data_IF_555952541775
#
_entry.id   IF_555952541775
#
_cell.length_a   1.000
_cell.length_b   1.000
_cell.length_c   1.000
_cell.angle_alpha   90.00
_cell.angle_beta   90.00
_cell.angle_gamma   90.00
#
_symmetry.space_group_name_H-M   'P 1'
#
loop_
_entity.id
_entity.type
_entity.pdbx_description
1 polymer ?
#
# COMPACT_ATOMS: atom_id res chain seq x y z
N UNK A 1 -7.20 -3.36 -13.93
CA UNK A 1 -8.56 -3.01 -12.44
C UNK A 1 -7.59 -2.38 -11.25
N UNK A 2 -8.15 -1.27 -10.93
CA UNK A 2 -7.89 -0.74 -9.54
C UNK A 2 -8.73 -1.58 -7.90
N UNK A 3 -7.79 -2.15 -7.77
CA UNK A 3 -8.43 -2.59 -5.90
C UNK A 3 -7.99 -1.88 -5.09
N UNK A 4 -8.68 -1.64 -4.01
CA UNK A 4 -8.65 -0.93 -2.65
C UNK A 4 -9.17 -1.64 -1.79
N UNK A 5 -8.24 -1.11 -0.29
CA UNK A 5 -9.08 -1.73 0.48
C UNK A 5 -9.36 -0.63 1.46
N UNK A 6 -10.44 -0.40 1.46
CA UNK A 6 -11.02 0.53 2.13
C UNK A 6 -12.19 0.11 3.08
N UNK A 7 -11.93 0.51 4.47
CA UNK A 7 -12.80 0.10 5.77
C UNK A 7 -12.93 -1.91 5.83
N UNK A 8 -12.17 -2.19 5.22
CA UNK A 8 -12.21 -3.63 5.66
C UNK A 8 -13.06 -4.40 5.08
N UNK A 9 -13.78 -5.47 6.03
CA UNK A 9 -15.05 -6.04 5.71
C UNK A 9 -16.41 -4.93 6.00
N UNK A 10 -16.57 -3.90 6.66
CA UNK A 10 -17.37 -3.18 7.08
C UNK A 10 -18.27 -2.47 5.79
N UNK A 11 -17.66 -2.77 4.18
CA UNK A 11 -18.49 -2.51 2.75
C UNK A 11 -18.25 -3.91 2.09
N UNK A 12 -19.05 -4.35 1.24
CA UNK A 12 -18.94 -5.08 0.08
C UNK A 12 -18.39 -5.53 -0.84
N UNK A 13 -17.55 -6.56 -0.26
CA UNK A 13 -15.95 -6.75 -0.87
C UNK A 13 -16.63 -7.02 -2.72
N UNK A 14 -17.57 -7.31 -3.10
CA UNK A 14 -18.24 -7.50 -4.33
C UNK A 14 -18.70 -6.54 -5.31
N UNK A 15 -18.56 -5.08 -4.66
CA UNK A 15 -19.69 -3.87 -5.10
C UNK A 15 -18.65 -2.35 -5.33
N UNK A 16 -18.47 -2.22 -6.46
CA UNK A 16 -17.69 -1.12 -7.32
C UNK A 16 -17.94 0.13 -6.07
N UNK A 17 -17.18 0.47 -5.83
CA UNK A 17 -17.40 1.90 -4.87
C UNK A 17 -16.53 3.09 -5.65
N UNK A 18 -17.21 3.77 -5.41
CA UNK A 18 -17.33 5.81 -6.52
C UNK A 18 -16.94 6.55 -5.44
N UNK A 19 -15.74 7.04 -5.63
CA UNK A 19 -15.72 8.56 -4.93
C UNK A 19 -16.37 9.40 -5.72
N UNK A 20 -17.18 10.41 -5.76
CA UNK A 20 -17.95 11.28 -5.80
C UNK A 20 -16.92 12.60 -6.13
N UNK A 21 -17.34 13.45 -7.23
CA UNK A 21 -16.29 14.99 -7.31
C UNK A 21 -14.70 14.27 -7.31
N UNK A 22 -14.46 13.51 -7.35
CA UNK A 22 -13.13 13.19 -7.49
C UNK A 22 -12.79 12.71 -8.95
N UNK A 23 -11.83 13.23 -9.77
CA UNK A 23 -11.41 13.45 -11.71
C UNK A 23 -11.25 14.64 -11.81
N UNK A 24 -10.19 14.98 -13.45
CA UNK A 24 -9.35 15.70 -13.46
C UNK A 24 -9.91 16.42 -15.25
N UNK A 25 -10.79 15.29 -15.81
CA UNK A 25 -11.40 15.90 -17.06
C UNK A 25 -13.10 15.89 -16.61
N UNK A 26 -13.73 16.94 -17.60
CA UNK A 26 -15.47 17.05 -17.44
C UNK A 26 -15.68 16.14 -18.17
N UNK A 27 -17.03 15.12 -17.83
CA UNK A 27 -17.66 13.96 -18.18
C UNK A 27 -16.50 13.05 -18.58
N UNK A 28 -14.94 12.78 -17.45
CA UNK A 28 -14.22 12.05 -18.02
C UNK A 28 -14.92 10.57 -17.20
N UNK A 29 -13.60 9.47 -17.06
CA UNK A 29 -14.48 8.44 -16.33
C UNK A 29 -14.37 8.41 -15.02
N UNK A 30 -15.01 8.08 -14.28
CA UNK A 30 -15.32 8.17 -12.61
C UNK A 30 -14.34 7.40 -12.26
N UNK A 31 -13.59 7.60 -10.81
CA UNK A 31 -12.90 7.09 -10.52
C UNK A 31 -13.03 5.93 -9.35
N UNK A 32 -12.84 4.73 -10.10
CA UNK A 32 -13.37 3.37 -9.60
C UNK A 32 -12.72 2.67 -8.86
N UNK A 33 -13.37 1.57 -7.79
CA UNK A 33 -12.57 0.70 -6.86
C UNK A 33 -13.70 -0.93 -6.97
N UNK A 34 -12.50 -1.47 -6.54
CA UNK A 34 -12.75 -3.08 -6.21
C UNK A 34 -12.72 -3.08 -5.32
N UNK A 35 -13.32 -2.88 -4.12
CA UNK A 35 -12.96 -2.92 -2.41
C UNK A 35 -12.85 -4.82 -2.16
N UNK A 36 -11.44 -4.67 -2.38
CA UNK A 36 -11.04 -6.11 -1.72
C UNK A 36 -10.51 -6.61 -0.51
N UNK A 37 -9.74 -7.90 -0.10
CA UNK A 37 -9.22 -7.67 1.12
C UNK A 37 -7.36 -7.75 1.26
N UNK A 38 -6.71 -7.43 1.46
CA UNK A 38 -5.29 -7.13 1.61
C UNK A 38 -4.39 -8.20 0.74
N UNK A 39 -5.19 -9.64 1.47
CA UNK A 39 -4.03 -10.25 0.80
C UNK A 39 -4.61 -10.49 -0.90
N UNK A 40 -5.75 -10.32 -1.36
CA UNK A 40 -6.02 -10.59 -2.84
C UNK A 40 -5.37 -9.45 -3.31
N UNK A 41 -5.18 -8.14 -2.84
CA UNK A 41 -4.42 -7.00 -3.62
C UNK A 41 -3.16 -7.59 -3.96
N UNK A 42 -2.43 -8.37 -2.62
CA UNK A 42 -1.21 -8.55 -2.46
C UNK A 42 -0.92 -9.87 -3.64
N UNK A 43 -2.13 -10.86 -3.80
CA UNK A 43 -1.91 -11.86 -4.44
C UNK A 43 -1.62 -11.36 -5.97
N UNK A 44 -2.67 -10.89 -6.28
CA UNK A 44 -2.48 -9.76 -7.67
C UNK A 44 -1.51 -9.26 -7.61
N UNK A 45 -1.23 -8.33 -7.08
CA UNK A 45 0.25 -7.84 -7.25
C UNK A 45 1.46 -8.41 -8.08
N UNK A 46 1.50 -9.92 -7.50
CA UNK A 46 2.17 -10.62 -6.88
C UNK A 46 1.91 -11.33 -8.51
N UNK A 47 1.15 -11.88 -8.84
CA UNK A 47 0.73 -12.37 -10.19
C UNK A 47 1.13 -11.33 -11.80
N UNK A 48 0.93 -9.84 -11.14
CA UNK A 48 1.40 -9.14 -12.02
C UNK A 48 3.14 -9.01 -12.25
N UNK A 49 3.53 -8.69 -11.05
CA UNK A 49 5.52 -8.77 -11.02
C UNK A 49 6.05 -10.35 -11.59
N UNK A 50 5.09 -11.69 -11.29
CA UNK A 50 5.37 -12.55 -12.03
C UNK A 50 5.58 -12.56 -13.16
N UNK A 51 4.25 -11.92 -14.09
CA UNK A 51 4.03 -11.51 -15.69
C UNK A 51 4.81 -10.60 -16.07
N UNK A 52 5.75 -10.21 -15.30
CA UNK A 52 6.89 -9.04 -15.94
C UNK A 52 6.44 -7.71 -15.43
N UNK A 53 5.45 -7.06 -14.78
CA UNK A 53 4.38 -6.38 -15.00
C UNK A 53 4.46 -5.57 -13.61
N UNK A 54 5.30 -4.45 -13.57
CA UNK A 54 5.09 -3.19 -12.09
C UNK A 54 3.59 -3.34 -11.74
N UNK A 55 3.40 -2.85 -10.26
CA UNK A 55 2.49 -2.32 -9.66
C UNK A 55 2.16 -1.15 -9.34
N UNK A 56 1.61 0.00 -9.53
CA UNK A 56 1.42 0.82 -9.03
C UNK A 56 0.56 0.64 -7.97
N UNK A 57 0.60 1.52 -6.62
CA UNK A 57 0.02 1.56 -5.42
C UNK A 57 -0.26 2.71 -4.72
N UNK A 58 -1.18 3.09 -4.29
CA UNK A 58 -1.28 3.86 -2.85
C UNK A 58 -0.74 3.55 -1.57
N UNK A 59 -0.35 4.37 -1.27
CA UNK A 59 0.23 4.13 0.69
C UNK A 59 0.47 4.96 1.48
N UNK A 60 0.45 5.20 3.11
CA UNK A 60 0.63 6.19 3.82
C UNK A 60 2.30 5.99 4.05
N UNK A 61 2.90 6.80 3.41
CA UNK A 61 4.44 6.23 3.80
C UNK A 61 4.88 7.13 5.08
N UNK A 62 4.61 8.58 5.49
CA UNK A 62 5.29 9.72 6.50
C UNK A 62 5.29 9.21 7.93
N UNK A 63 3.90 8.40 8.42
CA UNK A 63 3.68 8.37 9.74
C UNK A 63 4.25 6.96 10.39
N UNK A 64 5.09 6.39 10.00
CA UNK A 64 5.15 4.84 10.54
C UNK A 64 6.80 4.22 10.13
N UNK A 65 7.41 5.46 9.37
CA UNK A 65 8.70 5.12 8.93
C UNK A 65 9.66 6.42 8.82
N UNK A 66 11.12 6.98 9.48
CA UNK A 66 11.88 7.40 9.98
C UNK A 66 12.71 7.71 8.61
N UNK A 67 12.17 6.71 7.47
CA UNK A 67 13.15 6.08 6.19
C UNK A 67 14.52 6.58 6.15
N UNK A 68 14.10 7.89 5.97
CA UNK A 68 16.15 8.84 6.06
C UNK A 68 16.78 8.14 7.38
N UNK A 69 16.06 8.18 8.36
CA UNK A 69 17.32 7.52 9.16
C UNK A 69 17.45 5.95 9.32
N UNK A 70 16.44 5.24 8.29
CA UNK A 70 16.40 3.76 7.91
C UNK A 70 15.90 3.27 9.11
N UNK A 71 15.13 3.54 10.09
CA UNK A 71 14.19 3.18 10.88
C UNK A 71 13.18 2.65 9.94
N UNK A 72 12.68 1.48 10.81
CA UNK A 72 11.13 0.92 10.08
C UNK A 72 10.40 0.27 11.20
N UNK A 73 10.48 0.26 12.28
CA UNK A 73 10.26 -0.02 13.37
C UNK A 73 10.24 1.15 14.04
N UNK A 74 8.60 2.25 14.71
CA UNK A 74 8.95 3.21 15.78
C UNK A 74 9.20 2.18 17.10
N UNK A 75 8.65 0.73 17.14
CA UNK A 75 8.20 0.35 18.54
C UNK A 75 9.96 0.15 18.74
N UNK A 76 10.92 -0.50 18.12
CA UNK A 76 12.47 -0.68 18.25
C UNK A 76 13.11 0.15 18.56
N UNK A 77 12.55 1.79 18.77
CA UNK A 77 13.12 2.81 19.09
C UNK A 77 12.67 3.33 20.74
N UNK A 78 11.05 3.47 20.61
CA UNK A 78 10.53 3.97 21.45
C UNK A 78 9.91 3.30 22.85
N UNK A 79 10.12 1.52 22.42
CA UNK A 79 9.82 0.64 23.60
C UNK A 79 7.99 0.65 23.63
N UNK A 80 7.43 1.32 22.46
CA UNK A 80 6.08 1.38 22.93
C UNK A 80 4.84 1.45 21.70
N UNK A 81 3.89 0.43 21.66
CA UNK A 81 3.49 0.08 20.48
C UNK A 81 2.16 1.25 19.78
N UNK A 82 2.90 2.06 18.84
CA UNK A 82 2.03 3.06 18.64
C UNK A 82 1.33 2.84 17.23
N UNK A 83 1.86 1.61 16.76
CA UNK A 83 1.33 1.58 15.15
C UNK A 83 0.15 0.32 15.25
N UNK A 84 -0.21 -0.85 16.28
CA UNK A 84 -1.31 -1.03 16.67
C UNK A 84 -2.38 -1.27 17.15
N UNK A 85 -2.99 -0.21 17.94
CA UNK A 85 -3.35 0.46 19.05
C UNK A 85 -4.90 0.66 18.28
N UNK A 86 -4.80 1.01 17.00
CA UNK A 86 -5.94 1.13 15.75
C UNK A 86 -5.91 0.33 14.97
N UNK A 87 -7.05 -0.65 15.03
CA UNK A 87 -6.48 -1.65 13.39
C UNK A 87 -6.41 -0.44 11.95
N UNK A 88 -6.69 -0.80 10.89
CA UNK A 88 -6.17 0.18 9.70
C UNK A 88 -7.41 0.70 9.43
N UNK A 89 -8.56 -0.18 9.56
CA UNK A 89 -10.27 0.40 9.67
C UNK A 89 -10.30 1.46 10.59
N UNK A 90 -10.02 1.35 11.84
CA UNK A 90 -10.57 2.70 12.62
C UNK A 90 -9.45 3.47 12.25
N UNK A 91 -8.27 3.38 11.76
CA UNK A 91 -7.39 4.58 11.61
C UNK A 91 -7.47 5.51 10.26
N UNK A 92 -8.32 5.04 9.61
CA UNK A 92 -8.90 5.64 8.19
C UNK A 92 -10.50 6.13 8.63
N UNK A 93 -11.28 6.01 9.58
CA UNK A 93 -12.42 6.24 9.98
C UNK A 93 -12.37 7.63 11.02
N UNK A 94 -11.27 7.38 12.18
CA UNK A 94 -10.71 8.84 13.06
C UNK A 94 -9.83 9.41 12.62
N UNK A 95 -9.83 9.28 10.99
CA UNK A 95 -8.29 10.51 10.33
C UNK A 95 -7.11 10.23 10.68
N UNK A 96 -6.59 9.35 11.61
CA UNK A 96 -5.58 8.92 11.66
C UNK A 96 -4.42 8.20 10.99
N UNK A 97 -4.90 7.87 9.85
CA UNK A 97 -4.12 7.32 8.61
C UNK A 97 -4.76 7.77 7.08
N UNK A 98 -4.43 8.15 6.13
CA UNK A 98 -4.89 8.39 4.87
C UNK A 98 -4.13 8.06 3.84
N UNK A 99 -4.49 7.74 2.66
CA UNK A 99 -3.49 7.55 1.45
C UNK A 99 -2.71 9.20 1.06
N UNK A 100 -1.69 9.13 1.15
CA UNK A 100 -0.91 10.37 0.81
C UNK A 100 0.30 10.08 -0.77
N UNK A 101 0.66 9.04 -0.68
CA UNK A 101 1.68 8.82 -1.82
C UNK A 101 1.28 7.13 -2.99
N UNK A 102 1.70 7.71 -4.19
CA UNK A 102 1.83 6.72 -5.21
C UNK A 102 2.69 6.36 -5.44
N UNK A 103 3.53 4.86 -5.26
CA UNK A 103 5.03 4.41 -6.08
C UNK A 103 4.72 3.31 -6.62
N UNK A 104 5.68 2.81 -6.82
CA UNK A 104 5.36 1.20 -7.97
C UNK A 104 6.50 -0.01 -6.84
N UNK A 105 5.75 -1.23 -7.06
CA UNK A 105 6.64 -2.13 -6.61
C UNK A 105 6.89 -2.91 -8.22
N UNK A 106 8.24 -3.26 -8.16
CA UNK A 106 9.35 -3.70 -9.01
C UNK A 106 9.75 -5.03 -8.53
N UNK A 107 9.82 -5.59 -7.43
CA UNK A 107 10.02 -6.91 -7.41
C UNK A 107 9.44 -7.60 -5.92
N UNK A 108 9.03 -9.08 -5.64
CA UNK A 108 8.85 -9.71 -4.74
C UNK A 108 9.91 -10.93 -4.33
N UNK A 109 10.63 -10.70 -3.05
CA UNK A 109 11.02 -11.70 -2.60
C UNK A 109 10.42 -12.94 -2.00
N UNK A 110 10.37 -14.26 -2.16
CA UNK A 110 8.94 -15.29 -1.44
C UNK A 110 10.53 -16.22 -0.74
N UNK A 111 9.57 -16.83 0.07
CA UNK A 111 11.00 -17.72 0.94
C UNK A 111 10.65 -19.46 0.14
N UNK A 112 11.34 -20.13 1.24
CA UNK A 112 11.07 -21.97 0.15
C UNK A 112 9.68 -22.20 0.47
N UNK A 113 8.32 -21.73 0.91
CA UNK A 113 7.24 -22.09 1.23
C UNK A 113 6.33 -21.26 0.00
N UNK A 114 7.23 -20.47 -0.80
CA UNK A 114 6.82 -19.08 -1.89
C UNK A 114 5.55 -18.35 -0.87
N UNK A 115 6.40 -18.06 0.11
CA UNK A 115 5.32 -16.85 1.28
C UNK A 115 6.27 -15.36 0.66
N UNK A 116 5.23 -14.67 0.66
CA UNK A 116 6.43 -13.10 0.77
C UNK A 116 7.27 -13.23 1.74
N UNK A 117 8.46 -12.00 1.38
CA UNK A 117 9.04 -12.07 2.40
C UNK A 117 9.49 -10.50 2.69
N UNK A 118 10.09 -9.35 0.88
CA UNK A 118 10.25 -7.91 1.19
C UNK A 118 9.79 -8.47 -0.31
N UNK A 119 9.30 -6.37 -0.36
CA UNK A 119 9.09 -5.82 -1.14
C UNK A 119 10.37 -5.01 -2.03
N UNK A 120 10.48 -4.85 -3.18
CA UNK A 120 11.28 -3.54 -3.54
C UNK A 120 10.50 -2.93 -4.33
N UNK A 121 10.65 -1.79 -3.70
CA UNK A 121 9.65 -0.28 -4.24
C UNK A 121 10.31 0.93 -4.81
N UNK A 122 10.19 1.41 -5.79
CA UNK A 122 10.61 2.26 -6.28
C UNK A 122 9.91 3.82 -6.10
N UNK A 123 10.05 4.94 -5.56
CA UNK A 123 10.17 5.75 -5.56
C UNK A 123 10.46 6.88 -6.61
N UNK A 124 9.55 7.84 -6.62
CA UNK A 124 9.76 9.26 -6.92
C UNK A 124 10.22 10.48 -6.60
N UNK A 125 10.39 10.67 -5.06
CA UNK A 125 10.98 11.80 -4.70
C UNK A 125 12.37 12.15 -4.76
N UNK A 126 12.74 13.22 -5.02
CA UNK A 126 13.83 13.71 -5.52
C UNK A 126 15.11 13.64 -3.87
N UNK A 127 14.54 13.05 -2.86
CA UNK A 127 15.46 12.99 -1.56
C UNK A 127 16.12 11.43 -2.03
N UNK A 128 17.19 11.43 -1.68
CA UNK A 128 17.32 10.03 -1.61
C UNK A 128 17.08 9.51 -0.59
N UNK A 129 15.98 8.68 -0.94
CA UNK A 129 15.97 7.37 0.21
C UNK A 129 16.48 5.89 -0.42
N UNK A 130 17.02 5.63 0.61
CA UNK A 130 17.68 4.25 0.24
C UNK A 130 18.79 4.51 -1.01
N UNK A 131 19.14 2.79 -1.17
CA UNK A 131 19.65 2.85 -3.07
C UNK A 131 19.30 3.40 -3.86
N UNK A 132 19.78 4.01 -4.61
CA UNK A 132 19.12 4.82 -5.68
C UNK A 132 17.43 5.01 -6.33
N UNK A 133 16.99 5.40 -5.59
CA UNK A 133 15.23 5.62 -5.18
C UNK A 133 14.64 4.21 -5.27
N UNK A 134 14.95 3.23 -4.29
CA UNK A 134 14.86 2.00 -4.27
C UNK A 134 14.76 1.60 -2.67
N UNK A 135 13.58 1.20 -2.19
CA UNK A 135 13.40 0.76 -1.16
C UNK A 135 13.39 -0.52 -0.59
N UNK A 136 13.68 -1.35 0.12
CA UNK A 136 13.51 -2.34 0.63
C UNK A 136 12.59 -2.89 2.29
N UNK A 137 10.97 -3.24 1.44
CA UNK A 137 10.42 -3.14 2.78
C UNK A 137 9.87 -4.80 3.07
N UNK A 138 9.84 -4.58 4.59
CA UNK A 138 9.26 -5.69 4.99
C UNK A 138 7.74 -6.15 4.25
N UNK A 139 7.18 -7.59 3.74
CA UNK A 139 6.13 -7.98 3.58
C UNK A 139 4.62 -7.25 4.48
N UNK A 140 5.09 -7.51 5.59
CA UNK A 140 3.94 -6.88 6.69
C UNK A 140 3.53 -5.60 6.45
N UNK A 141 4.84 -4.61 6.01
CA UNK A 141 4.46 -3.21 5.80
C UNK A 141 3.47 -3.41 5.08
N UNK A 142 3.28 -3.73 3.94
CA UNK A 142 1.95 -3.82 2.83
C UNK A 142 1.05 -4.13 3.35
N UNK A 143 0.65 -5.61 4.24
CA UNK A 143 -0.91 -5.08 4.77
C UNK A 143 -1.47 -3.81 5.90
N UNK A 144 -0.04 -2.83 6.49
CA UNK A 144 -0.44 -2.67 7.28
C UNK A 144 -1.03 -0.83 6.85
N UNK A 145 -0.49 -0.51 5.46
CA UNK A 145 -0.17 1.16 4.93
C UNK A 145 -0.56 0.79 3.69
N UNK A 146 -0.43 -0.22 2.93
CA UNK A 146 -1.15 0.00 1.25
C UNK A 146 -2.59 -0.14 1.39
N UNK A 147 -3.08 0.64 0.08
CA UNK A 147 -4.22 0.78 0.61
C UNK A 147 -5.03 0.36 -0.81
N UNK A 148 -4.61 0.58 -1.88
CA UNK A 148 -4.78 0.77 -3.54
C UNK A 148 -3.32 -0.27 -4.54
N UNK A 149 -4.09 -0.97 -5.10
CA UNK A 149 -3.02 -1.63 -6.05
C UNK A 149 -3.94 -1.39 -7.60
N UNK A 150 -3.12 -0.98 -8.53
CA UNK A 150 -3.43 -1.04 -9.97
C UNK A 150 -2.92 -2.41 -10.47
N UNK A 151 -3.31 -2.91 -11.24
CA UNK A 151 -2.68 -4.50 -12.15
C UNK A 151 -3.57 -4.46 -13.20
N UNK A 152 -3.65 -5.24 -14.06
CA UNK A 152 -4.29 -5.91 -15.47
C UNK A 152 -5.76 -6.39 -15.13
#
# INVERSE_FOLDING_TARGET
MTLIELFGNMKNNNAPERHYCLGNVIGGHPVLYSNQPAELLFNMGTASLKAGEAVWFCCEISKRFALSQGIKDLKQVFDADFQTALCKTDRLIYSESSLTDALLFTAVSLDENTSPKKLRVENSSREKLGEKYCLVMPFDWFQHIVFEVVVD
#
